data_IF_749112398347
#
_entry.id   IF_749112398347
#
_cell.length_a   1.000
_cell.length_b   1.000
_cell.length_c   1.000
_cell.angle_alpha   90.00
_cell.angle_beta   90.00
_cell.angle_gamma   90.00
#
_symmetry.space_group_name_H-M   'P 1'
#
loop_
_entity.id
_entity.type
_entity.pdbx_description
1 polymer ?
#
# COMPACT_ATOMS: atom_id res chain seq x y z
N UNK A 1 40.14 44.57 34.20
CA UNK A 1 41.74 43.92 33.68
C UNK A 1 41.39 42.71 33.33
N UNK A 2 42.52 42.02 32.58
CA UNK A 2 41.88 40.59 32.51
C UNK A 2 41.06 40.00 32.06
N UNK A 3 40.70 39.79 30.62
CA UNK A 3 41.91 39.12 29.66
C UNK A 3 41.98 37.31 29.86
N UNK A 4 41.39 36.60 29.53
CA UNK A 4 41.29 35.32 29.37
C UNK A 4 40.72 35.08 27.90
N UNK A 5 41.47 35.19 27.04
CA UNK A 5 41.57 34.82 25.54
C UNK A 5 41.86 33.02 25.76
N UNK A 6 40.79 32.24 25.20
CA UNK A 6 41.17 31.24 25.21
C UNK A 6 39.43 30.10 24.90
N UNK A 7 39.75 30.14 23.33
CA UNK A 7 39.24 28.56 22.38
C UNK A 7 39.52 27.36 23.31
N UNK A 8 38.14 26.78 22.76
CA UNK A 8 37.64 25.09 23.26
C UNK A 8 36.54 24.80 22.76
N UNK A 9 35.89 24.58 21.63
CA UNK A 9 35.26 23.09 20.94
C UNK A 9 34.19 23.78 21.15
N UNK A 10 33.11 24.08 19.55
CA UNK A 10 32.29 23.58 19.30
C UNK A 10 31.85 21.90 19.64
N UNK A 11 30.72 21.82 20.35
CA UNK A 11 30.41 20.71 20.88
C UNK A 11 29.27 20.70 20.22
N UNK A 12 28.58 20.44 18.60
CA UNK A 12 27.55 20.76 18.45
C UNK A 12 27.13 18.76 17.93
N UNK A 13 27.13 18.71 18.89
CA UNK A 13 26.63 17.18 19.14
C UNK A 13 25.03 17.04 18.20
N UNK A 14 25.90 17.04 16.76
CA UNK A 14 24.51 16.75 15.83
C UNK A 14 24.40 14.94 16.10
N UNK A 15 23.14 14.82 16.86
CA UNK A 15 22.01 13.53 16.97
C UNK A 15 21.89 13.42 15.50
N UNK A 16 23.13 12.44 14.75
CA UNK A 16 22.51 11.53 13.71
C UNK A 16 21.64 10.68 14.33
N UNK A 17 20.49 10.60 14.90
CA UNK A 17 20.19 9.03 14.71
C UNK A 17 19.54 8.26 13.72
N UNK A 18 20.68 7.80 13.59
CA UNK A 18 20.69 6.60 12.60
C UNK A 18 18.79 5.78 12.45
N UNK A 19 18.44 5.97 11.10
CA UNK A 19 17.13 4.99 11.07
C UNK A 19 16.87 3.82 11.92
N UNK A 20 16.76 3.67 12.94
CA UNK A 20 16.32 1.74 13.62
C UNK A 20 15.60 1.07 12.64
N UNK A 21 16.23 0.54 11.62
CA UNK A 21 15.60 -0.39 10.94
C UNK A 21 14.94 -1.71 11.68
N UNK A 22 13.71 -0.76 12.21
CA UNK A 22 12.99 -2.26 13.09
C UNK A 22 12.47 -3.59 12.08
N UNK A 23 13.27 -5.02 12.77
CA UNK A 23 12.57 -5.80 11.76
C UNK A 23 11.42 -6.41 12.53
N UNK A 24 10.20 -6.76 12.11
CA UNK A 24 9.12 -7.27 12.64
C UNK A 24 9.55 -8.54 11.94
N UNK A 25 8.61 -9.65 12.99
CA UNK A 25 8.22 -10.85 12.99
C UNK A 25 6.94 -10.95 13.17
N UNK A 26 6.67 -12.09 12.09
CA UNK A 26 5.36 -12.82 12.71
C UNK A 26 5.44 -14.50 13.22
N UNK A 27 4.62 -14.13 14.50
CA UNK A 27 4.84 -15.91 15.50
C UNK A 27 3.50 -15.68 15.68
N UNK A 28 3.51 -17.25 16.11
CA UNK A 28 2.68 -18.02 16.56
C UNK A 28 3.07 -18.24 18.07
N UNK A 29 1.79 -17.62 19.32
CA UNK A 29 2.29 -18.00 20.56
C UNK A 29 1.83 -19.25 20.93
N UNK A 30 2.00 -19.22 22.29
CA UNK A 30 1.84 -21.55 22.72
C UNK A 30 0.16 -20.90 22.69
N UNK A 31 -0.90 -20.20 22.12
CA UNK A 31 -1.98 -21.09 22.89
C UNK A 31 -2.51 -21.06 20.65
N UNK A 32 -1.65 -20.55 20.22
CA UNK A 32 -1.71 -20.50 18.54
C UNK A 32 -2.41 -19.37 18.32
N UNK A 33 -2.06 -18.22 18.90
CA UNK A 33 -2.70 -16.59 18.41
C UNK A 33 -1.47 -16.51 17.67
N UNK A 34 -1.93 -15.60 16.86
CA UNK A 34 -0.98 -14.72 15.87
C UNK A 34 -0.15 -13.29 16.37
N UNK A 35 1.46 -13.42 16.85
CA UNK A 35 1.55 -12.26 17.20
C UNK A 35 2.37 -11.58 17.06
N UNK A 36 2.81 -10.04 16.60
CA UNK A 36 4.04 -9.68 15.76
C UNK A 36 4.95 -9.20 16.70
N UNK A 37 6.29 -9.51 16.90
CA UNK A 37 7.34 -9.51 17.80
C UNK A 37 8.62 -8.67 16.96
N UNK A 38 8.94 -7.63 17.43
CA UNK A 38 10.44 -6.71 16.90
C UNK A 38 11.74 -7.20 17.34
N UNK A 39 11.64 -9.25 17.29
CA UNK A 39 12.81 -9.70 17.25
C UNK A 39 12.20 -11.33 16.82
N UNK A 40 12.95 -12.17 16.46
CA UNK A 40 12.51 -13.30 15.29
C UNK A 40 12.06 -14.10 16.74
N UNK A 41 10.85 -14.86 16.19
CA UNK A 41 10.03 -15.87 17.15
C UNK A 41 11.17 -17.32 17.53
N UNK A 42 10.70 -17.19 19.10
CA UNK A 42 11.92 -18.45 19.60
C UNK A 42 12.05 -19.78 19.19
N UNK A 43 10.44 -19.87 18.69
CA UNK A 43 9.98 -21.32 18.75
C UNK A 43 8.66 -20.93 17.57
N UNK A 44 8.42 -22.21 16.77
CA UNK A 44 7.54 -21.95 15.59
C UNK A 44 8.14 -21.44 14.80
N UNK A 45 6.73 -21.44 13.16
CA UNK A 45 7.29 -21.40 11.82
C UNK A 45 7.45 -20.12 11.87
N UNK A 46 9.21 -19.47 11.54
CA UNK A 46 9.16 -18.10 10.72
C UNK A 46 8.74 -17.65 9.62
N UNK A 47 8.36 -16.47 9.36
CA UNK A 47 7.85 -15.72 8.40
C UNK A 47 8.40 -14.46 9.03
N UNK A 48 9.62 -14.04 8.09
CA UNK A 48 9.89 -12.76 8.64
C UNK A 48 9.29 -12.06 7.23
N UNK A 49 8.42 -10.70 7.60
CA UNK A 49 7.77 -10.15 7.10
C UNK A 49 8.81 -8.73 6.85
N UNK A 50 9.25 -8.93 5.37
CA UNK A 50 10.05 -7.72 5.33
C UNK A 50 8.81 -6.42 5.10
N UNK A 51 8.53 -5.76 6.37
CA UNK A 51 7.99 -4.49 6.47
C UNK A 51 8.94 -3.34 6.30
N UNK A 52 8.86 -3.21 4.90
CA UNK A 52 9.61 -1.62 4.26
C UNK A 52 8.43 -0.63 4.85
N UNK A 53 8.78 0.25 5.85
CA UNK A 53 8.63 1.27 6.10
C UNK A 53 9.36 2.52 5.44
N UNK A 54 8.90 2.11 4.01
CA UNK A 54 9.23 3.66 3.20
C UNK A 54 8.99 4.60 3.61
N UNK A 55 9.79 5.34 4.36
CA UNK A 55 9.83 6.93 4.70
C UNK A 55 9.30 7.53 2.92
N UNK A 56 8.13 7.87 3.35
CA UNK A 56 7.58 8.55 1.74
C UNK A 56 7.89 10.08 2.03
N UNK A 57 8.97 10.98 1.58
CA UNK A 57 8.97 12.32 1.87
C UNK A 57 7.95 12.99 0.81
N UNK A 58 7.04 12.96 -0.21
CA UNK A 58 6.22 13.09 -1.28
C UNK A 58 4.80 13.34 -1.05
N UNK A 59 3.85 14.04 -0.51
CA UNK A 59 2.60 14.73 -0.48
C UNK A 59 2.21 13.54 0.35
N UNK A 60 1.89 13.66 2.19
CA UNK A 60 1.26 13.17 2.59
C UNK A 60 -0.12 12.63 2.13
N UNK A 61 -0.63 11.64 1.75
CA UNK A 61 -2.20 11.36 1.11
C UNK A 61 -2.88 11.50 2.94
N UNK A 62 -3.52 12.40 2.84
CA UNK A 62 -4.51 12.72 3.98
C UNK A 62 -5.67 12.21 3.97
N UNK A 63 -6.25 11.96 2.99
CA UNK A 63 -7.80 11.36 2.50
C UNK A 63 -8.07 9.64 2.08
N UNK A 64 -8.98 8.96 2.56
CA UNK A 64 -9.14 7.88 2.60
C UNK A 64 -9.47 7.95 0.98
N UNK A 65 -8.95 6.88 -0.09
CA UNK A 65 -9.83 6.28 -0.84
C UNK A 65 -10.93 6.03 -0.98
N UNK A 66 -11.94 6.64 -2.12
CA UNK A 66 -13.53 6.30 -2.29
C UNK A 66 -13.61 6.29 -3.76
N UNK A 67 -14.70 6.16 -3.56
CA UNK A 67 -15.38 5.78 -5.65
C UNK A 67 -14.51 4.72 -6.54
N UNK A 68 -14.89 5.04 -7.83
CA UNK A 68 -14.59 4.10 -8.78
C UNK A 68 -13.24 4.67 -9.20
N UNK A 69 -12.88 3.62 -9.46
CA UNK A 69 -11.08 3.92 -10.38
C UNK A 69 -10.57 2.85 -11.49
N UNK A 70 -10.40 3.00 -12.72
CA UNK A 70 -10.16 2.14 -13.47
C UNK A 70 -8.80 1.70 -13.50
N UNK A 71 -8.26 0.73 -13.46
CA UNK A 71 -6.60 0.33 -13.66
C UNK A 71 -6.46 0.66 -14.69
N UNK A 72 -5.27 1.12 -15.05
CA UNK A 72 -4.48 1.89 -16.47
C UNK A 72 -3.55 0.82 -16.86
N UNK A 73 -2.42 0.40 -15.08
CA UNK A 73 -1.92 -0.97 -15.81
C UNK A 73 -0.67 -1.08 -14.84
N UNK A 74 0.39 -1.25 -14.97
CA UNK A 74 1.27 -1.69 -13.45
C UNK A 74 2.95 -1.10 -14.39
N UNK A 75 3.23 -0.65 -13.18
CA UNK A 75 4.92 -0.83 -13.64
C UNK A 75 5.96 -0.65 -12.18
N UNK A 76 7.25 -0.71 -12.48
CA UNK A 76 7.97 -0.84 -11.06
C UNK A 76 8.32 0.63 -10.70
N UNK A 77 8.17 1.65 -11.39
CA UNK A 77 7.97 3.08 -10.54
C UNK A 77 7.00 3.90 -10.06
N UNK A 78 7.00 4.68 -9.20
CA UNK A 78 5.51 5.06 -8.70
C UNK A 78 5.13 6.16 -9.91
N UNK A 79 5.53 6.66 -10.28
CA UNK A 79 5.86 8.44 -11.13
C UNK A 79 6.14 7.55 -12.62
N UNK A 80 6.10 6.56 -12.90
CA UNK A 80 6.19 5.85 -14.32
C UNK A 80 5.15 6.47 -15.19
N UNK A 81 5.21 6.16 -16.33
CA UNK A 81 4.12 6.54 -17.47
C UNK A 81 3.57 4.86 -17.97
N UNK A 82 2.76 4.65 -17.87
CA UNK A 82 1.67 3.57 -18.47
C UNK A 82 1.01 3.75 -19.19
N UNK A 83 1.11 2.87 -20.25
CA UNK A 83 -0.24 3.00 -21.08
C UNK A 83 -1.45 2.22 -20.84
N UNK A 84 -2.58 2.45 -21.32
CA UNK A 84 -3.60 1.63 -20.78
C UNK A 84 -3.79 0.25 -21.89
N UNK A 85 -3.57 -0.51 -20.77
CA UNK A 85 -3.80 -1.76 -21.47
C UNK A 85 -5.39 -2.58 -21.66
N UNK A 86 -5.84 -2.53 -22.97
CA UNK A 86 -7.47 -2.56 -23.49
C UNK A 86 -8.00 -3.68 -23.60
N UNK A 87 -6.84 -5.00 -23.27
CA UNK A 87 -7.33 -6.24 -22.83
C UNK A 87 -8.18 -6.62 -21.78
N UNK A 88 -7.45 -6.69 -20.61
CA UNK A 88 -8.15 -6.61 -19.36
C UNK A 88 -8.70 -4.95 -18.74
N UNK A 89 -9.66 -5.40 -18.54
CA UNK A 89 -10.02 -4.17 -17.88
C UNK A 89 -10.59 -4.53 -16.34
N UNK A 90 -9.86 -3.37 -15.19
CA UNK A 90 -9.92 -3.83 -13.90
C UNK A 90 -10.72 -2.64 -13.29
N UNK A 91 -11.86 -2.80 -13.02
CA UNK A 91 -12.37 -1.44 -11.92
C UNK A 91 -12.50 -1.77 -10.89
N UNK A 92 -11.85 -0.67 -10.21
CA UNK A 92 -12.09 -0.75 -8.62
C UNK A 92 -12.73 -0.19 -7.80
N UNK A 93 -13.64 -0.58 -6.88
CA UNK A 93 -14.88 0.36 -6.79
C UNK A 93 -14.05 0.37 -4.65
N UNK A 94 -13.71 1.62 -4.16
CA UNK A 94 -13.66 2.03 -2.68
C UNK A 94 -14.89 2.42 -1.82
N UNK A 95 -14.94 2.00 -1.00
CA UNK A 95 -15.58 2.61 0.37
C UNK A 95 -15.09 2.20 1.47
N UNK A 96 -15.67 3.11 3.05
CA UNK A 96 -14.38 3.14 4.14
C UNK A 96 -14.01 1.69 4.67
N UNK A 97 -14.63 0.56 4.10
CA UNK A 97 -14.64 -1.01 4.52
C UNK A 97 -14.68 -1.86 3.47
N UNK A 98 -14.81 -1.73 2.08
CA UNK A 98 -14.85 -2.91 1.57
C UNK A 98 -13.98 -2.14 0.20
N UNK A 99 -13.67 -2.69 -0.37
CA UNK A 99 -12.97 -3.07 -1.85
C UNK A 99 -13.71 -3.46 -3.04
N UNK A 100 -14.19 -3.16 -3.84
CA UNK A 100 -14.62 -4.38 -4.53
C UNK A 100 -13.97 -4.07 -6.22
N UNK A 101 -13.38 -5.60 -7.08
CA UNK A 101 -12.72 -5.27 -8.13
C UNK A 101 -13.42 -6.13 -9.31
N UNK A 102 -14.30 -5.40 -10.61
CA UNK A 102 -14.87 -5.32 -11.21
C UNK A 102 -13.25 -5.82 -12.59
N UNK A 103 -13.38 -7.39 -12.91
CA UNK A 103 -12.42 -7.55 -13.84
C UNK A 103 -12.89 -8.04 -15.34
N UNK A 104 -13.06 -7.71 -16.20
CA UNK A 104 -13.49 -8.03 -17.97
C UNK A 104 -12.35 -7.99 -18.56
N UNK A 105 -12.21 -9.74 -19.10
CA UNK A 105 -11.41 -10.39 -19.98
C UNK A 105 -12.46 -10.79 -21.38
N UNK A 106 -12.60 -10.54 -22.37
CA UNK A 106 -13.43 -11.11 -23.33
C UNK A 106 -14.83 -11.16 -23.13
N UNK A 107 -15.32 -12.12 -23.09
CA UNK A 107 -16.72 -12.51 -22.44
C UNK A 107 -16.58 -12.36 -21.10
N UNK A 108 -15.40 -12.85 -20.30
CA UNK A 108 -15.14 -13.86 -18.94
C UNK A 108 -15.65 -11.84 -17.99
N UNK A 109 -16.51 -12.41 -17.07
CA UNK A 109 -16.96 -11.35 -15.73
C UNK A 109 -16.72 -11.63 -14.56
N UNK A 110 -15.40 -11.40 -13.94
CA UNK A 110 -15.31 -11.69 -12.51
C UNK A 110 -15.55 -10.67 -12.00
N UNK A 111 -16.17 -10.78 -10.25
CA UNK A 111 -16.24 -9.88 -9.35
C UNK A 111 -15.40 -10.49 -8.18
N UNK A 112 -14.75 -9.43 -7.35
CA UNK A 112 -13.63 -9.85 -6.33
C UNK A 112 -14.13 -8.40 -5.49
N UNK A 113 -14.87 -9.34 -4.17
CA UNK A 113 -14.96 -8.34 -3.00
C UNK A 113 -13.63 -8.31 -2.19
N UNK A 114 -13.73 -7.53 -1.11
CA UNK A 114 -12.54 -7.64 -0.46
C UNK A 114 -13.05 -6.48 0.77
N UNK A 115 -12.99 -6.83 2.08
CA UNK A 115 -12.96 -6.43 3.22
C UNK A 115 -11.50 -5.31 3.45
N UNK A 116 -11.93 -4.21 3.41
CA UNK A 116 -10.77 -3.00 3.91
C UNK A 116 -10.63 -2.98 5.15
N UNK A 117 -9.67 -2.28 5.73
CA UNK A 117 -9.52 -0.92 6.97
C UNK A 117 -8.18 0.06 6.48
N UNK A 118 -8.67 1.19 5.38
CA UNK A 118 -7.88 2.28 5.25
C UNK A 118 -7.49 3.23 6.55
N UNK A 119 -6.45 3.80 6.00
CA UNK A 119 -5.99 5.09 6.72
C UNK A 119 -5.45 5.81 6.08
N UNK A 120 -4.94 6.99 6.17
CA UNK A 120 -4.43 7.90 4.86
C UNK A 120 -3.59 7.21 4.44
N UNK A 121 -3.34 7.75 2.97
CA UNK A 121 -1.75 6.69 3.10
C UNK A 121 -1.59 5.20 2.50
N UNK A 122 -2.72 4.31 3.55
CA UNK A 122 -2.29 3.06 3.45
C UNK A 122 -3.64 1.99 3.39
N UNK A 123 -3.87 1.00 3.02
CA UNK A 123 -5.45 0.08 3.54
C UNK A 123 -4.86 -1.31 3.40
N UNK A 124 -5.30 -2.28 4.72
CA UNK A 124 -4.97 -3.37 4.95
C UNK A 124 -6.56 -4.07 4.18
N UNK A 125 -5.91 -5.30 3.37
CA UNK A 125 -6.56 -6.06 2.62
C UNK A 125 -6.63 -7.64 2.86
N UNK A 126 -7.94 -8.58 3.69
CA UNK A 126 -8.18 -9.93 3.78
C UNK A 126 -7.96 -10.57 2.83
N UNK A 127 -6.97 -10.65 1.96
CA UNK A 127 -7.25 -11.33 0.52
C UNK A 127 -6.59 -12.97 0.49
N UNK A 128 -7.69 -13.52 -0.06
CA UNK A 128 -7.97 -15.15 0.08
C UNK A 128 -6.86 -15.66 -0.78
N UNK A 129 -6.17 -14.65 -1.81
CA UNK A 129 -5.03 -15.81 -2.34
C UNK A 129 -3.54 -15.50 -1.64
N UNK A 130 -3.59 -15.26 -0.76
CA UNK A 130 -2.73 -15.09 0.46
C UNK A 130 -3.39 -16.21 1.90
N UNK A 131 -3.81 -16.69 1.34
CA UNK A 131 -4.15 -18.02 2.89
C UNK A 131 -5.02 -16.99 3.91
N UNK A 132 -5.93 -16.27 3.17
CA UNK A 132 -6.73 -15.29 4.65
C UNK A 132 -5.66 -14.50 5.74
N UNK A 133 -4.52 -14.45 5.05
CA UNK A 133 -3.72 -13.00 4.91
C UNK A 133 -3.86 -12.23 5.20
N UNK A 134 -3.40 -11.15 5.80
CA UNK A 134 -4.13 -9.49 6.12
C UNK A 134 -2.69 -9.14 5.09
N UNK A 135 -2.27 -8.15 3.95
CA UNK A 135 -1.72 -7.58 3.47
C UNK A 135 -2.30 -5.80 3.38
N UNK A 136 -1.00 -5.18 3.70
CA UNK A 136 -1.35 -3.73 3.53
C UNK A 136 -0.43 -3.20 2.50
N UNK A 137 -1.77 -2.55 1.49
CA UNK A 137 -0.74 -1.84 0.50
C UNK A 137 -0.95 0.03 0.49
N UNK A 138 0.02 0.52 0.17
CA UNK A 138 0.41 1.36 0.28
C UNK A 138 -0.13 2.51 -0.73
N UNK A 139 -1.17 3.76 -0.32
CA UNK A 139 -1.15 4.62 -1.15
C UNK A 139 -0.26 5.63 -1.50
N UNK A 140 0.70 6.03 -2.80
CA UNK A 140 1.30 6.72 -3.04
C UNK A 140 1.90 8.08 -3.80
N UNK A 141 0.06 7.89 -4.43
CA UNK A 141 -0.67 9.13 -4.76
C UNK A 141 -1.96 8.96 -4.66
N UNK A 142 -2.79 9.90 -4.61
CA UNK A 142 -4.54 10.06 -4.45
C UNK A 142 -4.63 11.82 -4.70
N UNK A 143 -4.83 11.80 -6.06
CA UNK A 143 -5.60 13.45 -6.84
C UNK A 143 -6.96 13.08 -7.09
N UNK A 144 -7.98 14.15 -7.48
CA UNK A 144 -9.11 13.58 -8.30
C UNK A 144 -8.87 13.16 -9.21
N UNK A 145 -7.79 12.60 -10.07
CA UNK A 145 -7.87 12.25 -11.50
C UNK A 145 -6.88 10.98 -11.27
N UNK A 146 -6.35 10.97 -10.68
CA UNK A 146 -5.45 9.91 -10.17
C UNK A 146 -4.79 8.99 -8.96
N UNK A 147 -4.75 7.79 -8.91
CA UNK A 147 -4.50 7.06 -7.91
C UNK A 147 -3.40 5.96 -8.24
N UNK A 148 -2.36 6.02 -7.15
CA UNK A 148 -0.96 5.03 -7.37
C UNK A 148 -0.87 4.06 -5.89
N UNK A 149 -0.78 3.25 -6.22
CA UNK A 149 -0.95 1.83 -4.90
C UNK A 149 0.30 0.82 -5.55
N UNK A 150 1.03 1.19 -4.14
CA UNK A 150 2.08 0.06 -4.16
C UNK A 150 1.51 -1.38 -3.70
N UNK A 151 1.70 -2.45 -4.87
CA UNK A 151 0.56 -2.89 -4.36
C UNK A 151 1.80 -4.32 -4.96
N UNK A 152 1.37 -5.84 -4.56
CA UNK A 152 2.54 -6.93 -5.88
C UNK A 152 3.70 -6.92 -6.44
N UNK A 153 4.51 -6.21 -5.20
CA UNK A 153 5.74 -5.63 -5.54
C UNK A 153 5.86 -4.92 -6.63
N UNK A 154 5.09 -4.22 -6.74
CA UNK A 154 5.05 -2.47 -7.90
C UNK A 154 4.02 -2.17 -7.71
N UNK A 155 4.07 -1.06 -8.88
CA UNK A 155 3.09 0.06 -8.42
C UNK A 155 1.73 -0.28 -9.91
N UNK A 156 0.48 -0.15 -9.09
CA UNK A 156 -0.34 0.09 -9.87
C UNK A 156 -1.44 1.74 -10.05
N UNK A 157 -1.34 2.03 -11.25
CA UNK A 157 -1.99 2.80 -11.68
C UNK A 157 -3.48 2.98 -12.19
N UNK A 158 -3.75 4.08 -11.55
CA UNK A 158 -5.42 4.12 -11.84
C UNK A 158 -5.81 5.39 -12.08
N UNK A 159 -6.57 5.74 -13.19
CA UNK A 159 -7.71 6.52 -13.19
C UNK A 159 -8.64 6.55 -12.56
N UNK A 160 -9.94 7.79 -12.24
CA UNK A 160 -10.98 8.41 -11.55
C UNK A 160 -12.06 7.69 -12.67
N UNK A 161 -13.20 6.94 -12.38
CA UNK A 161 -14.30 6.71 -12.92
C UNK A 161 -14.34 4.90 -13.41
N UNK A 162 -15.20 4.06 -13.43
CA UNK A 162 -15.14 3.01 -14.62
C UNK A 162 -13.96 3.01 -15.85
N UNK A 163 -13.76 1.39 -15.82
CA UNK A 163 -13.08 1.04 -17.32
C UNK A 163 -13.89 0.98 -18.71
N UNK A 164 -15.26 1.71 -18.13
CA UNK A 164 -16.35 1.56 -18.98
C UNK A 164 -16.91 -0.26 -18.83
N UNK A 165 -17.68 -0.21 -17.97
CA UNK A 165 -18.39 -1.61 -17.95
C UNK A 165 -19.67 -1.36 -19.02
N UNK A 166 -19.29 -1.81 -20.25
CA UNK A 166 -20.23 -1.97 -21.20
C UNK A 166 -21.17 -2.90 -20.49
N UNK A 167 -22.22 -2.88 -19.57
CA UNK A 167 -23.24 -3.45 -19.35
C UNK A 167 -24.42 -3.67 -20.33
N UNK A 168 -24.20 -5.07 -21.01
CA UNK A 168 -25.12 -4.85 -22.03
C UNK A 168 -26.27 -4.58 -21.57
N UNK A 169 -26.95 -3.30 -22.16
CA UNK A 169 -28.48 -3.24 -22.37
C UNK A 169 -28.80 -4.11 -23.19
N UNK A 170 -29.65 -5.23 -21.73
CA UNK A 170 -30.73 -5.93 -22.65
C UNK A 170 -31.82 -5.16 -23.24
N UNK A 171 -32.22 -4.42 -24.24
CA UNK A 171 -33.24 -3.95 -24.36
C UNK A 171 -34.02 -5.47 -24.76
N UNK A 172 -35.47 -5.63 -24.30
CA UNK A 172 -36.19 -6.32 -24.55
C UNK A 172 -37.48 -5.79 -23.97
#
# INVERSE_FOLDING_TARGET
MNKFLGLGIALSVIFMTKPVLADVYKCTDAAGEVVFQGEPCREGDEVKLDIRFAENSKGAVDNLISGSWCEVGTSNVADGLVQQDNALRKTWIFSDRQMVQHITQGQRLDTFKYQIRQSPGSFVIDHPAFGSGQVSWQVKKLTEDKLVIAAYGGFTHLTAGNCEIAMASTTN
#
